data_IF_261933794842
#
_entry.id   IF_261933794842
#
_cell.length_a   1.000
_cell.length_b   1.000
_cell.length_c   1.000
_cell.angle_alpha   90.00
_cell.angle_beta   90.00
_cell.angle_gamma   90.00
#
_symmetry.space_group_name_H-M   'P 1'
#
loop_
_entity.id
_entity.type
_entity.pdbx_description
1 polymer ?
#
# COMPACT_ATOMS: atom_id res chain seq x y z
N UNK A 1 3.70 1.04 0.96
CA UNK A 1 4.52 0.69 0.16
C UNK A 1 3.85 -1.18 0.67
N UNK A 2 4.27 -1.85 1.74
CA UNK A 2 3.85 -3.03 2.10
C UNK A 2 2.22 -3.07 2.59
N UNK A 3 1.99 -2.10 3.52
CA UNK A 3 0.52 -2.21 3.59
C UNK A 3 -0.50 -1.93 2.75
N UNK A 4 -0.07 -1.10 1.59
CA UNK A 4 -0.52 -1.28 0.13
C UNK A 4 -1.17 -2.30 -0.37
N UNK A 5 0.15 -3.10 0.13
CA UNK A 5 0.27 -4.59 -1.28
C UNK A 5 -0.73 -5.57 -0.33
N UNK A 6 -0.70 -5.99 1.20
CA UNK A 6 -1.11 -6.49 2.30
C UNK A 6 -2.78 -6.62 1.99
N UNK A 7 -3.02 -8.01 2.26
CA UNK A 7 -4.69 -8.60 2.16
C UNK A 7 -5.23 -7.58 3.61
N UNK A 8 -4.66 -7.29 4.30
CA UNK A 8 -5.20 -7.01 5.81
C UNK A 8 -5.41 -5.51 6.10
N UNK A 9 -6.13 -5.35 4.92
CA UNK A 9 -6.91 -3.93 5.44
C UNK A 9 -8.24 -3.84 5.90
N UNK A 10 -8.97 -5.30 5.78
CA UNK A 10 -10.14 -5.29 6.41
C UNK A 10 -10.50 -6.92 6.83
N UNK A 11 -10.68 -7.49 7.81
CA UNK A 11 -10.80 -8.41 8.40
C UNK A 11 -12.09 -8.58 8.95
N UNK A 12 -12.55 -9.81 8.21
CA UNK A 12 -14.02 -10.34 8.68
C UNK A 12 -14.32 -11.82 9.32
N UNK A 13 -14.83 -12.38 9.93
CA UNK A 13 -15.43 -13.81 10.52
C UNK A 13 -16.44 -14.10 9.87
N UNK A 14 -17.05 -14.91 8.79
CA UNK A 14 -18.16 -16.01 8.75
C UNK A 14 -18.69 -16.97 9.35
N UNK A 15 -19.35 -16.94 10.68
CA UNK A 15 -19.66 -18.24 11.20
C UNK A 15 -20.98 -18.54 10.38
N UNK A 16 -21.13 -19.13 9.29
CA UNK A 16 -22.31 -19.79 9.24
C UNK A 16 -22.49 -21.11 10.11
N UNK A 17 -24.19 -21.19 10.45
CA UNK A 17 -24.69 -22.32 11.32
C UNK A 17 -23.90 -23.51 11.16
N UNK A 18 -23.12 -23.96 9.96
CA UNK A 18 -22.36 -24.98 9.95
C UNK A 18 -20.81 -25.06 10.61
N UNK A 19 -19.92 -26.00 11.48
CA UNK A 19 -18.84 -25.69 11.29
C UNK A 19 -17.88 -25.84 10.47
N UNK A 20 -18.67 -26.28 8.64
CA UNK A 20 -17.47 -26.68 8.23
C UNK A 20 -17.33 -25.27 6.88
N UNK A 21 -18.18 -24.57 6.69
CA UNK A 21 -18.26 -23.06 6.80
C UNK A 21 -17.87 -22.12 7.18
N UNK A 22 -16.91 -22.55 8.24
CA UNK A 22 -16.36 -21.39 9.08
C UNK A 22 -15.52 -20.90 7.98
N UNK A 23 -15.54 -19.15 7.71
CA UNK A 23 -14.60 -18.81 6.65
C UNK A 23 -13.98 -17.21 7.42
N UNK A 24 -12.48 -16.76 7.58
CA UNK A 24 -12.10 -15.80 7.70
C UNK A 24 -11.73 -15.08 6.40
N UNK A 25 -12.13 -13.96 5.95
CA UNK A 25 -12.37 -13.01 4.84
C UNK A 25 -11.26 -11.93 5.11
N UNK A 26 -9.92 -11.88 4.46
CA UNK A 26 -8.98 -10.59 4.36
C UNK A 26 -9.10 -9.85 3.43
N UNK A 27 -10.15 -8.87 3.15
CA UNK A 27 -9.97 -8.12 2.27
C UNK A 27 -8.47 -7.07 2.30
N UNK A 28 -8.07 -6.90 1.50
CA UNK A 28 -7.25 -6.34 0.94
C UNK A 28 -7.48 -4.65 -0.09
N UNK A 29 -6.15 -4.05 -0.24
CA UNK A 29 -7.02 -3.12 -1.29
C UNK A 29 -6.54 -3.56 -3.01
N UNK A 30 -5.84 -4.68 -2.72
CA UNK A 30 -5.73 -5.27 -4.84
C UNK A 30 -6.17 -6.63 -4.46
N UNK A 31 -6.28 -6.98 -3.32
CA UNK A 31 -6.60 -8.93 -3.70
C UNK A 31 -7.71 -9.12 -2.27
N UNK A 32 -8.72 -10.38 -2.09
CA UNK A 32 -9.37 -10.79 -1.37
C UNK A 32 -8.85 -11.98 -1.09
N UNK A 33 -8.66 -12.34 0.28
CA UNK A 33 -7.85 -13.97 0.45
C UNK A 33 -9.27 -14.26 1.05
N UNK A 34 -9.26 -15.63 1.67
CA UNK A 34 -10.24 -16.33 2.12
C UNK A 34 -9.51 -17.57 2.91
N UNK A 35 -9.46 -17.93 4.35
CA UNK A 35 -9.14 -19.10 5.03
C UNK A 35 -10.27 -19.43 5.35
N UNK A 36 -10.46 -20.89 4.74
CA UNK A 36 -11.34 -21.77 5.11
C UNK A 36 -11.00 -22.98 6.43
N UNK A 37 -12.09 -23.03 7.11
CA UNK A 37 -11.70 -24.32 8.12
C UNK A 37 -11.17 -25.48 7.73
N UNK A 38 -11.33 -26.21 6.26
CA UNK A 38 -10.51 -26.70 5.72
C UNK A 38 -8.50 -26.68 5.64
N UNK A 39 -8.16 -25.61 6.07
CA UNK A 39 -7.26 -25.27 6.31
C UNK A 39 -6.28 -24.60 4.37
N UNK A 40 -7.62 -24.73 3.53
CA UNK A 40 -7.38 -24.12 2.65
C UNK A 40 -7.26 -22.76 2.58
N UNK A 41 -6.37 -21.83 1.81
CA UNK A 41 -6.42 -19.84 1.80
C UNK A 41 -6.32 -20.01 -0.01
N UNK A 42 -7.66 -19.59 -0.04
CA UNK A 42 -7.91 -18.80 -1.49
C UNK A 42 -7.56 -17.18 -1.33
N UNK A 43 -6.90 -16.81 -2.91
CA UNK A 43 -6.41 -15.50 -3.02
C UNK A 43 -7.00 -15.27 -4.15
N UNK A 44 -7.78 -14.14 -4.67
CA UNK A 44 -8.32 -13.33 -5.76
C UNK A 44 -8.11 -12.45 -5.64
N UNK A 45 -7.46 -11.80 -6.52
CA UNK A 45 -7.16 -10.16 -7.09
C UNK A 45 -8.53 -10.30 -7.90
N UNK A 46 -9.01 -8.77 -7.41
CA UNK A 46 -10.01 -7.81 -8.21
C UNK A 46 -10.26 -7.72 -9.81
N UNK A 47 -10.86 -9.12 -10.45
CA UNK A 47 -11.01 -8.84 -11.74
C UNK A 47 -11.63 -7.48 -12.33
N UNK A 48 -12.18 -6.63 -12.09
CA UNK A 48 -12.88 -5.36 -12.03
C UNK A 48 -12.98 -4.40 -11.27
N UNK A 49 -12.03 -3.47 -11.89
CA UNK A 49 -12.04 -2.29 -10.46
C UNK A 49 -12.48 -0.99 -10.68
N UNK A 50 -13.76 -1.36 -11.66
CA UNK A 50 -14.95 -0.44 -11.89
C UNK A 50 -16.12 -0.48 -11.06
N UNK A 51 -16.56 -2.38 -10.81
CA UNK A 51 -17.23 -2.81 -9.62
C UNK A 51 -16.91 -2.87 -8.25
N UNK A 52 -16.04 -2.37 -7.50
CA UNK A 52 -15.38 -2.37 -6.42
C UNK A 52 -16.18 -0.36 -5.98
N UNK A 53 -16.19 -0.69 -4.40
CA UNK A 53 -16.95 -0.22 -3.73
C UNK A 53 -16.02 1.41 -3.89
N UNK A 54 -16.80 2.57 -4.92
CA UNK A 54 -16.22 3.80 -4.90
C UNK A 54 -14.72 4.25 -3.42
N UNK A 55 -14.97 4.01 -2.20
CA UNK A 55 -14.19 4.38 -0.82
C UNK A 55 -12.80 3.98 -1.64
N UNK A 56 -12.77 2.24 -1.32
CA UNK A 56 -11.92 1.30 -1.92
C UNK A 56 -10.80 2.02 -3.36
N UNK A 57 -11.72 2.14 -4.03
CA UNK A 57 -10.64 3.17 -5.50
C UNK A 57 -10.25 4.43 -5.25
N UNK A 58 -10.83 5.28 -4.12
CA UNK A 58 -10.05 6.41 -3.52
C UNK A 58 -9.02 5.90 -2.79
N UNK A 59 -9.28 5.48 -1.87
CA UNK A 59 -8.00 4.65 -0.85
C UNK A 59 -7.08 4.06 -1.50
N UNK A 60 -7.24 3.47 -2.77
CA UNK A 60 -5.82 2.60 -4.05
C UNK A 60 -5.52 4.44 -4.25
N UNK A 61 -6.26 4.95 -5.18
CA UNK A 61 -5.27 6.35 -5.62
C UNK A 61 -4.75 7.13 -4.14
N UNK A 62 -5.21 7.65 -3.01
CA UNK A 62 -4.67 7.92 -2.41
C UNK A 62 -2.98 7.02 -1.73
N UNK A 63 -3.43 6.07 -1.99
CA UNK A 63 -2.30 5.06 -1.20
C UNK A 63 -0.60 4.91 -2.68
N UNK A 64 -1.45 5.45 -3.77
CA UNK A 64 -0.47 5.69 -5.00
C UNK A 64 0.32 6.17 -5.17
N UNK A 65 -0.53 7.56 -4.91
CA UNK A 65 -0.14 9.23 -4.53
C UNK A 65 0.95 9.58 -3.59
N UNK A 66 0.68 8.79 -2.50
CA UNK A 66 1.02 8.94 -0.98
C UNK A 66 2.63 8.28 -1.49
N UNK A 67 2.73 7.45 -2.05
CA UNK A 67 3.92 6.43 -2.35
C UNK A 67 4.46 7.48 -3.52
N UNK A 68 4.26 7.71 -4.36
CA UNK A 68 5.20 8.64 -5.41
C UNK A 68 5.45 9.84 -4.93
N UNK A 69 4.71 11.05 -3.58
CA UNK A 69 5.16 11.68 -3.31
C UNK A 69 6.39 11.33 -2.33
N UNK A 70 6.37 10.37 -1.57
CA UNK A 70 6.97 9.84 -0.69
C UNK A 70 8.50 9.58 -1.40
N UNK A 71 8.83 8.75 -2.89
CA UNK A 71 9.53 8.56 -3.73
C UNK A 71 10.23 9.98 -3.91
N UNK A 72 9.77 10.95 -4.22
CA UNK A 72 9.90 12.28 -4.65
C UNK A 72 10.91 13.07 -3.46
N UNK A 73 10.30 12.89 -2.09
CA UNK A 73 10.60 13.34 -0.89
C UNK A 73 11.75 12.66 -0.76
N UNK A 74 11.96 11.21 -0.32
CA UNK A 74 13.05 10.56 -0.34
C UNK A 74 14.58 11.36 -1.28
N UNK A 75 14.34 11.13 -2.58
CA UNK A 75 15.18 12.14 -3.73
C UNK A 75 15.55 13.29 -3.66
N UNK A 76 14.62 14.56 -3.26
CA UNK A 76 15.19 15.50 -2.56
C UNK A 76 16.00 15.39 -1.67
N UNK A 77 15.44 14.70 -0.15
CA UNK A 77 16.17 14.66 1.05
C UNK A 77 17.60 14.42 0.82
N UNK A 78 17.61 13.59 -0.31
CA UNK A 78 19.03 12.86 -0.07
C UNK A 78 19.94 13.63 -0.85
N UNK A 79 19.40 14.18 -1.76
CA UNK A 79 20.33 15.54 -2.71
C UNK A 79 20.74 16.47 -1.91
N UNK A 80 19.91 16.77 -1.04
CA UNK A 80 19.77 17.75 0.41
C UNK A 80 21.14 17.51 1.57
N UNK A 81 21.58 16.12 1.28
CA UNK A 81 21.83 15.74 2.38
C UNK A 81 23.73 15.71 2.21
N UNK A 82 24.84 16.14 3.08
CA UNK A 82 26.21 16.86 3.33
C UNK A 82 26.59 15.34 2.63
N UNK A 83 26.27 13.99 2.80
CA UNK A 83 26.81 13.08 2.26
C UNK A 83 27.01 12.27 0.99
N UNK A 84 25.95 13.24 -0.04
CA UNK A 84 25.90 12.77 -1.51
C UNK A 84 26.89 13.39 -2.41
N UNK A 85 27.80 13.43 -2.88
CA UNK A 85 28.82 14.13 -4.12
C UNK A 85 27.57 14.70 -5.04
N UNK A 86 26.51 14.47 -5.07
CA UNK A 86 25.16 15.71 -5.92
C UNK A 86 25.94 16.85 -5.70
N UNK A 87 25.95 17.63 -6.56
CA UNK A 87 25.94 19.39 -6.79
C UNK A 87 27.42 19.77 -5.78
N UNK A 88 28.72 19.16 -6.15
CA UNK A 88 29.71 19.37 -4.94
C UNK A 88 30.51 21.20 -5.51
N UNK A 89 29.62 21.48 -6.72
CA UNK A 89 30.46 22.53 -7.20
C UNK A 89 29.40 23.80 -6.92
N UNK A 90 28.01 23.39 -6.19
CA UNK A 90 26.75 25.27 -6.11
C UNK A 90 26.49 24.36 -4.48
N UNK A 91 27.82 24.71 -3.52
CA UNK A 91 27.30 24.09 -2.02
C UNK A 91 26.17 25.13 -1.98
N UNK A 92 25.84 26.21 -2.29
CA UNK A 92 24.74 27.10 -2.30
C UNK A 92 23.19 26.96 -2.35
N UNK A 93 23.11 25.77 -3.76
CA UNK A 93 21.71 25.27 -4.13
C UNK A 93 21.57 24.15 -3.38
N UNK A 94 23.31 23.38 -3.03
CA UNK A 94 22.66 22.09 -2.12
C UNK A 94 22.20 22.58 -0.80
N UNK A 95 22.88 23.38 0.16
CA UNK A 95 22.25 24.39 0.94
C UNK A 95 20.99 24.94 1.07
N UNK A 96 20.38 24.66 -0.18
CA UNK A 96 18.75 25.19 -0.04
C UNK A 96 18.22 24.51 -0.35
N UNK A 97 18.39 23.52 -0.84
CA UNK A 97 17.33 21.99 -0.70
C UNK A 97 17.55 21.22 0.55
N UNK A 98 18.49 21.47 1.56
CA UNK A 98 18.63 21.06 2.52
C UNK A 98 17.39 21.55 3.68
N UNK A 99 17.14 23.17 2.91
CA UNK A 99 16.53 24.07 3.98
C UNK A 99 14.98 23.43 3.90
N UNK A 100 14.71 22.93 2.58
CA UNK A 100 13.33 22.60 2.15
C UNK A 100 12.48 21.20 2.62
#
# INVERSE_FOLDING_TARGET
IVSTALPQWKIYSYAGDNIVTAQAIYEGLWMSCVSQSTGQIQCKVFDSLLNLNSTLQATRALMVIGILLGLIAIFVATVGMKCMKCMEDDEVQKMRMAVI
#
